data_IF_681235891266
#
_entry.id   IF_681235891266
#
_cell.length_a   1.000
_cell.length_b   1.000
_cell.length_c   1.000
_cell.angle_alpha   90.00
_cell.angle_beta   90.00
_cell.angle_gamma   90.00
#
_symmetry.space_group_name_H-M   'P 1'
#
loop_
_entity.id
_entity.type
_entity.pdbx_description
1 polymer ?
#
# COMPACT_ATOMS: atom_id res chain seq x y z
N UNK A 1 0.28 10.72 5.90
CA UNK A 1 0.29 9.81 5.48
C UNK A 1 -1.37 9.36 4.73
N UNK A 2 -1.72 8.99 3.90
CA UNK A 2 -2.47 8.63 2.67
C UNK A 2 -3.04 7.43 2.69
N UNK A 3 -4.40 7.47 1.83
CA UNK A 3 -5.35 6.10 1.70
C UNK A 3 -6.44 6.59 0.20
N UNK A 4 -6.41 5.53 -0.43
CA UNK A 4 -7.06 5.54 -1.88
C UNK A 4 -7.37 3.96 -1.87
N UNK A 5 -9.00 4.37 -2.45
CA UNK A 5 -9.67 3.13 -2.83
C UNK A 5 -9.25 2.98 -4.56
N UNK A 6 -9.12 1.57 -4.90
CA UNK A 6 -8.79 1.10 -6.37
C UNK A 6 -10.22 1.91 -7.26
N UNK A 7 -10.15 2.20 -8.46
CA UNK A 7 -10.86 2.27 -9.25
C UNK A 7 -11.36 0.68 -9.81
N UNK A 8 -12.39 0.61 -10.60
CA UNK A 8 -13.01 -0.71 -10.98
C UNK A 8 -12.16 -1.47 -11.44
N UNK A 9 -11.36 -1.06 -12.41
CA UNK A 9 -10.34 -2.13 -12.58
C UNK A 9 -8.83 -2.48 -11.89
N UNK A 10 -9.04 -1.73 -10.60
CA UNK A 10 -8.01 -2.39 -9.55
C UNK A 10 -6.93 -1.41 -9.75
N UNK A 11 -7.15 -0.19 -10.47
CA UNK A 11 -6.12 1.13 -10.31
C UNK A 11 -5.65 1.68 -9.48
N UNK A 12 -4.84 2.05 -8.79
CA UNK A 12 -4.63 3.07 -7.93
C UNK A 12 -3.52 3.82 -7.89
N UNK A 13 -3.14 5.13 -7.46
CA UNK A 13 -2.14 5.96 -7.42
C UNK A 13 -2.14 6.63 -5.91
N UNK A 14 -1.62 6.40 -5.37
CA UNK A 14 -1.45 6.73 -3.24
C UNK A 14 -0.53 8.18 -3.60
N UNK A 15 -0.30 8.97 -2.71
CA UNK A 15 0.79 10.24 -2.51
C UNK A 15 0.53 10.78 -0.85
N UNK A 16 1.40 10.24 0.12
CA UNK A 16 1.12 10.84 1.32
C UNK A 16 2.45 11.66 1.75
N UNK A 17 2.19 12.94 2.68
CA UNK A 17 3.39 13.51 3.45
C UNK A 17 3.25 13.36 4.80
N UNK A 18 4.28 13.53 5.65
CA UNK A 18 4.96 13.35 6.99
C UNK A 18 5.65 14.44 7.18
N UNK A 19 5.42 15.31 8.20
CA UNK A 19 6.30 16.46 9.00
C UNK A 19 6.56 15.35 9.99
N UNK A 20 7.94 14.73 9.71
CA UNK A 20 8.95 14.19 10.55
C UNK A 20 10.29 14.83 10.77
N UNK A 21 10.94 14.52 11.55
CA UNK A 21 12.23 14.89 11.86
C UNK A 21 12.96 13.73 11.00
N UNK A 22 13.02 12.77 11.20
CA UNK A 22 13.93 11.21 11.07
C UNK A 22 13.48 11.07 9.43
N UNK A 23 14.27 10.57 8.89
CA UNK A 23 13.83 9.61 7.89
C UNK A 23 12.51 8.82 8.47
N UNK A 24 11.43 8.92 7.23
CA UNK A 24 10.35 7.82 7.13
C UNK A 24 10.31 6.35 6.54
N UNK A 25 10.38 5.48 6.91
CA UNK A 25 9.93 3.75 6.18
C UNK A 25 8.42 3.81 5.78
N UNK A 26 7.71 4.29 5.04
CA UNK A 26 6.65 4.13 4.85
C UNK A 26 6.38 2.46 4.07
N UNK A 27 4.92 1.96 4.28
CA UNK A 27 4.51 0.74 3.54
C UNK A 27 3.30 1.30 2.68
N UNK A 28 3.15 0.68 2.31
CA UNK A 28 1.35 0.58 1.60
C UNK A 28 1.00 -0.74 1.78
N UNK A 29 -0.23 -0.70 2.62
CA UNK A 29 -1.00 -1.97 2.87
C UNK A 29 -2.61 -2.12 2.14
N UNK A 30 -2.27 -2.99 1.65
CA UNK A 30 -3.73 -3.56 0.58
C UNK A 30 -4.35 -4.12 1.54
N UNK A 31 -5.57 -3.67 1.78
CA UNK A 31 -7.01 -4.46 2.00
C UNK A 31 -7.85 -5.35 1.06
N UNK A 32 -8.00 -6.09 0.91
CA UNK A 32 -8.98 -6.77 0.32
C UNK A 32 -9.83 -8.13 0.49
N UNK A 33 -11.09 -8.42 -0.21
CA UNK A 33 -11.44 -9.32 0.10
C UNK A 33 -11.60 -10.34 -1.44
N UNK A 34 -10.31 -10.58 -1.63
CA UNK A 34 -10.43 -11.27 -3.58
C UNK A 34 -10.38 -12.84 -2.55
N UNK A 35 -11.38 -13.68 -3.47
CA UNK A 35 -11.18 -15.13 -3.01
C UNK A 35 -11.50 -15.57 -1.60
N UNK A 36 -11.50 -14.75 -0.93
CA UNK A 36 -12.10 -15.02 0.83
C UNK A 36 -13.41 -14.10 1.21
N UNK A 37 -13.79 -15.05 2.34
CA UNK A 37 -15.46 -14.68 2.74
C UNK A 37 -15.00 -14.11 4.38
N UNK A 38 -14.00 -13.96 4.71
CA UNK A 38 -14.03 -13.83 6.42
C UNK A 38 -14.22 -12.57 6.23
N UNK A 39 -14.54 -12.26 7.26
CA UNK A 39 -15.36 -11.16 8.84
C UNK A 39 -14.41 -9.91 8.11
N UNK A 40 -13.42 -9.95 8.09
CA UNK A 40 -11.93 -8.71 8.10
C UNK A 40 -11.57 -9.24 7.06
N UNK A 41 -10.59 -8.01 6.04
CA UNK A 41 -10.28 -8.05 4.84
C UNK A 41 -8.85 -8.39 5.00
N UNK A 42 -8.25 -9.39 3.82
CA UNK A 42 -7.04 -9.60 3.79
C UNK A 42 -5.98 -8.43 3.57
N UNK A 43 -4.71 -7.92 4.58
CA UNK A 43 -3.94 -7.53 4.30
C UNK A 43 -2.79 -8.23 4.17
N UNK A 44 -2.29 -6.89 2.66
CA UNK A 44 -0.98 -7.28 2.05
C UNK A 44 0.20 -6.12 2.24
N UNK A 45 1.14 -6.01 2.94
CA UNK A 45 2.14 -4.78 2.93
C UNK A 45 3.05 -5.34 2.12
N UNK A 46 3.28 -4.15 1.72
CA UNK A 46 4.20 -3.97 0.37
C UNK A 46 5.17 -2.40 1.02
N UNK A 47 6.88 -3.26 0.93
CA UNK A 47 7.66 -1.72 1.36
C UNK A 47 7.81 -0.97 0.23
N UNK A 48 7.96 0.39 1.16
CA UNK A 48 8.18 1.52 -0.31
C UNK A 48 9.78 1.58 -0.16
N UNK A 49 10.43 1.42 -1.40
CA UNK A 49 11.75 1.46 -1.52
C UNK A 49 12.22 3.05 -0.46
N UNK A 50 13.85 3.28 -0.25
CA UNK A 50 14.16 4.68 0.03
C UNK A 50 13.74 5.61 -1.18
N UNK A 51 14.65 5.30 -2.55
CA UNK A 51 14.02 6.41 -3.44
C UNK A 51 12.93 6.66 -3.43
N UNK A 52 11.54 6.30 -3.44
CA UNK A 52 10.88 6.59 -3.83
C UNK A 52 10.06 7.71 -2.75
N UNK A 53 10.83 7.54 -1.30
CA UNK A 53 10.92 8.72 -0.26
C UNK A 53 11.60 10.00 -0.92
N UNK A 54 11.00 11.08 -0.73
CA UNK A 54 11.69 12.45 -1.13
C UNK A 54 11.41 13.29 -0.08
N UNK A 55 11.87 14.72 0.20
CA UNK A 55 11.60 15.73 1.26
C UNK A 55 10.85 16.42 0.77
N UNK A 56 10.31 16.52 -0.45
CA UNK A 56 8.85 16.82 -1.30
C UNK A 56 8.57 15.97 -2.16
N UNK A 57 8.00 16.56 -3.10
CA UNK A 57 6.83 15.95 -4.23
C UNK A 57 7.37 15.83 -5.50
N UNK A 58 8.44 16.77 -5.61
CA UNK A 58 9.70 16.52 -6.63
C UNK A 58 10.61 15.85 -6.61
N UNK A 59 10.93 15.31 -5.53
CA UNK A 59 12.20 14.36 -4.87
C UNK A 59 11.74 13.16 -5.00
N UNK A 60 10.54 12.90 -5.13
CA UNK A 60 9.76 11.40 -4.73
C UNK A 60 10.00 10.64 -6.13
N UNK A 61 10.25 9.80 -6.18
CA UNK A 61 10.77 8.65 -7.58
C UNK A 61 9.05 8.01 -7.65
N UNK A 62 8.39 8.07 -9.17
CA UNK A 62 7.38 6.75 -8.90
C UNK A 62 7.96 5.45 -8.25
N UNK A 63 7.11 4.69 -7.59
CA UNK A 63 7.12 3.86 -7.54
C UNK A 63 6.44 2.90 -7.69
N UNK A 64 6.37 2.20 -8.89
CA UNK A 64 5.13 1.49 -9.07
C UNK A 64 5.47 -0.05 -8.89
N UNK A 65 4.57 -0.64 -8.29
CA UNK A 65 4.41 -1.82 -7.62
C UNK A 65 4.16 -3.32 -8.61
N UNK A 66 3.64 -2.85 -9.39
CA UNK A 66 3.27 -3.88 -10.81
C UNK A 66 1.72 -3.82 -10.42
N UNK A 67 1.21 -5.02 -11.27
CA UNK A 67 0.04 -5.81 -11.05
C UNK A 67 0.03 -7.02 -10.47
N UNK A 68 -1.17 -6.89 -9.06
CA UNK A 68 -0.64 -7.99 -7.96
C UNK A 68 -1.93 -8.95 -8.58
N UNK A 69 -2.05 -10.44 -8.13
CA UNK A 69 -3.50 -10.72 -8.42
C UNK A 69 -3.53 -11.27 -6.70
N UNK A 70 -4.78 -10.74 -5.94
CA UNK A 70 -4.93 -10.46 -4.81
C UNK A 70 -5.65 -11.72 -4.35
N UNK A 71 -6.42 -12.33 -5.53
CA UNK A 71 -6.46 -14.10 -5.05
C UNK A 71 -5.55 -15.00 -4.15
N UNK A 72 -4.30 -14.73 -4.83
CA UNK A 72 -3.43 -15.42 -4.18
C UNK A 72 -2.63 -15.44 -2.66
N UNK A 73 -2.20 -16.24 -2.03
CA UNK A 73 -1.76 -16.35 -1.24
C UNK A 73 0.23 -15.46 -0.69
N UNK A 74 0.52 -14.10 -0.23
CA UNK A 74 1.30 -13.55 -0.34
C UNK A 74 2.09 -14.11 1.39
N UNK A 75 3.42 -13.78 1.39
CA UNK A 75 4.44 -14.16 2.68
C UNK A 75 3.64 -12.42 3.30
N UNK A 76 3.82 -13.07 4.70
CA UNK A 76 3.34 -11.99 5.22
C UNK A 76 1.61 -11.37 5.72
N UNK A 77 1.03 -12.32 4.72
CA UNK A 77 -0.58 -12.21 4.28
C UNK A 77 -1.07 -12.13 5.90
N UNK A 78 -2.17 -11.57 6.51
CA UNK A 78 -2.81 -11.74 7.72
C UNK A 78 -4.18 -10.69 7.16
N UNK A 79 -5.05 -11.52 8.30
CA UNK A 79 -6.52 -10.27 8.56
C UNK A 79 -6.61 -9.57 9.51
N UNK A 80 -7.14 -8.24 8.88
CA UNK A 80 -6.78 -7.06 9.77
C UNK A 80 -8.21 -6.41 10.00
N UNK A 81 -9.33 -6.31 10.72
CA UNK A 81 -10.34 -5.82 11.43
C UNK A 81 -10.04 -4.38 11.60
N UNK A 82 -8.81 -3.65 11.87
CA UNK A 82 -8.57 -2.22 12.27
C UNK A 82 -8.33 -1.35 11.45
N UNK A 83 -8.27 -0.87 10.97
CA UNK A 83 -7.47 -0.17 9.39
C UNK A 83 -7.89 1.14 9.30
#
# INVERSE_FOLDING_TARGET
>A
MDSVKTIADGTFKVSGSQNKIRKIDPKINIYHKCNYSGLCPKKVTIHVPKNAVGKGSKEAQLFDIGTLNLANRYPGEGTDCIH
#
